data_IF_006221556800
#
_entry.id   IF_006221556800
#
_cell.length_a   1.000
_cell.length_b   1.000
_cell.length_c   1.000
_cell.angle_alpha   90.00
_cell.angle_beta   90.00
_cell.angle_gamma   90.00
#
_symmetry.space_group_name_H-M   'P 1'
#
loop_
_entity.id
_entity.type
_entity.pdbx_description
1 polymer ?
#
# COMPACT_ATOMS: atom_id res chain seq x y z
N UNK A 1 15.31 -9.32 -5.34
CA UNK A 1 14.54 -8.25 -4.23
C UNK A 1 13.72 -7.49 -5.09
N UNK A 2 12.56 -7.93 -4.55
CA UNK A 2 10.99 -6.29 -5.41
C UNK A 2 10.62 -5.78 -4.63
N UNK A 3 10.27 -4.70 -4.53
CA UNK A 3 9.72 -3.82 -3.58
C UNK A 3 8.02 -3.46 -3.95
N UNK A 4 7.85 -3.32 -2.80
CA UNK A 4 6.07 -2.66 -2.75
C UNK A 4 5.72 -1.66 -2.04
N UNK A 5 4.89 -0.86 -2.48
CA UNK A 5 4.25 0.14 -1.80
C UNK A 5 3.03 0.21 -1.39
N UNK A 6 3.03 0.70 -0.19
CA UNK A 6 1.87 0.49 0.57
C UNK A 6 1.14 2.43 1.51
N UNK A 7 -0.04 2.52 1.25
CA UNK A 7 -0.56 3.55 1.62
C UNK A 7 -0.02 3.87 3.02
N UNK A 8 0.85 4.94 3.42
CA UNK A 8 1.07 5.25 4.79
C UNK A 8 -0.07 6.01 5.61
N UNK A 9 -0.02 6.71 6.84
CA UNK A 9 -0.81 7.52 7.17
C UNK A 9 -1.33 8.36 5.93
N UNK A 10 -2.72 8.73 6.26
CA UNK A 10 -3.45 10.11 5.21
C UNK A 10 -3.74 11.09 6.42
N UNK A 11 -3.89 12.15 5.81
CA UNK A 11 -4.55 13.58 6.30
C UNK A 11 -3.11 14.43 6.77
N UNK A 12 -2.27 13.80 6.41
CA UNK A 12 -0.75 15.12 6.47
C UNK A 12 -1.17 16.35 5.57
N UNK A 13 -1.03 17.29 6.24
CA UNK A 13 -1.02 18.83 5.51
C UNK A 13 -0.22 19.50 4.68
N UNK A 14 1.06 18.51 4.93
CA UNK A 14 1.73 18.91 4.08
C UNK A 14 2.60 17.66 3.28
N UNK A 15 3.16 17.72 1.80
CA UNK A 15 3.90 16.71 1.31
C UNK A 15 5.12 16.64 1.44
N UNK A 16 5.46 15.00 2.00
CA UNK A 16 6.00 14.52 2.83
C UNK A 16 7.61 14.71 1.72
N UNK A 17 8.70 15.54 2.37
CA UNK A 17 10.40 15.31 1.56
C UNK A 17 10.91 15.02 2.88
N UNK A 18 11.05 14.91 3.91
CA UNK A 18 11.95 14.34 5.32
C UNK A 18 11.38 13.60 6.33
N UNK A 19 11.42 12.21 6.94
CA UNK A 19 11.33 11.62 7.60
C UNK A 19 12.38 11.65 8.73
N UNK A 20 11.72 11.55 9.95
CA UNK A 20 12.95 11.25 11.08
C UNK A 20 12.31 11.17 12.70
N UNK A 21 12.96 10.08 13.32
CA UNK A 21 12.37 10.05 14.70
C UNK A 21 12.89 10.89 15.67
N UNK A 22 11.99 11.31 16.53
CA UNK A 22 12.66 12.33 17.39
C UNK A 22 12.80 11.49 18.73
N UNK A 23 14.03 12.18 19.45
CA UNK A 23 14.41 11.73 20.81
C UNK A 23 12.81 11.62 21.60
N UNK A 24 11.68 12.02 21.76
CA UNK A 24 10.32 11.81 21.93
C UNK A 24 9.83 10.63 21.76
N UNK A 25 10.06 9.93 20.77
CA UNK A 25 9.65 8.92 19.64
C UNK A 25 8.59 9.09 19.15
N UNK A 26 8.42 10.29 18.86
CA UNK A 26 7.42 11.02 17.66
C UNK A 26 8.00 11.08 16.26
N UNK A 27 7.08 10.06 15.37
CA UNK A 27 7.74 10.23 13.87
C UNK A 27 7.37 12.33 13.45
N UNK A 28 8.90 12.65 12.92
CA UNK A 28 8.62 14.18 12.32
C UNK A 28 8.30 14.14 11.04
N UNK A 29 7.60 14.78 10.19
CA UNK A 29 7.73 14.82 8.94
C UNK A 29 7.56 15.99 8.89
N UNK A 30 8.59 16.35 7.40
CA UNK A 30 8.90 17.38 7.21
C UNK A 30 9.07 17.53 5.70
N UNK A 31 7.31 18.30 5.45
CA UNK A 31 7.42 18.67 4.42
C UNK A 31 7.13 20.24 3.67
N UNK A 32 6.62 20.07 2.05
CA UNK A 32 6.53 21.40 1.34
C UNK A 32 5.62 22.64 2.12
N UNK A 33 6.54 23.53 2.53
CA UNK A 33 4.97 24.89 2.98
C UNK A 33 5.74 25.96 3.12
N UNK A 34 4.96 27.40 3.00
CA UNK A 34 5.52 28.69 2.66
C UNK A 34 4.38 29.16 1.76
N UNK A 35 4.76 30.31 2.50
CA UNK A 35 3.27 31.88 2.13
C UNK A 35 3.76 32.29 0.92
N UNK A 36 5.27 31.82 0.77
CA UNK A 36 5.81 33.11 -0.75
C UNK A 36 5.76 32.32 -1.98
N UNK A 37 5.27 33.36 -2.80
CA UNK A 37 5.00 33.07 -3.95
C UNK A 37 5.68 32.07 -5.06
N UNK A 38 7.36 32.16 -4.78
CA UNK A 38 8.36 30.56 -5.36
C UNK A 38 7.96 29.45 -4.24
N UNK A 39 7.49 29.83 -3.25
CA UNK A 39 7.32 28.11 -2.45
C UNK A 39 6.03 27.51 -3.19
N UNK A 40 6.47 26.23 -3.25
CA UNK A 40 5.15 25.51 -3.58
C UNK A 40 4.23 24.90 -2.45
N UNK A 41 2.99 24.55 -2.16
CA UNK A 41 2.11 24.64 -1.38
C UNK A 41 1.28 23.57 -1.27
N UNK A 42 0.79 23.04 0.27
CA UNK A 42 0.00 22.02 -0.62
C UNK A 42 -1.46 22.33 -0.26
N UNK A 43 -2.61 22.05 -1.00
CA UNK A 43 -3.78 22.11 -0.98
C UNK A 43 -4.49 20.90 -0.35
N UNK A 44 -5.22 21.35 0.82
CA UNK A 44 -5.76 20.01 1.44
C UNK A 44 -7.24 19.63 0.93
N UNK A 45 -7.59 18.35 1.26
CA UNK A 45 -8.93 17.85 0.62
C UNK A 45 -10.27 18.78 0.86
N UNK A 46 -10.02 19.96 1.70
CA UNK A 46 -11.20 20.95 1.77
C UNK A 46 -11.09 22.27 0.73
N UNK A 47 -9.95 22.18 -0.10
CA UNK A 47 -9.66 23.34 -1.03
C UNK A 47 -8.84 24.56 -0.26
N UNK A 48 -7.86 24.39 0.68
CA UNK A 48 -7.66 25.44 1.32
C UNK A 48 -6.05 24.89 1.42
N UNK A 49 -5.02 26.27 1.16
CA UNK A 49 -4.10 26.21 0.91
C UNK A 49 -3.09 25.64 2.55
N UNK A 50 -2.00 25.04 2.75
CA UNK A 50 -1.39 24.99 3.82
C UNK A 50 -0.20 24.96 3.84
N UNK A 51 0.47 25.85 4.37
CA UNK A 51 1.78 26.57 4.73
C UNK A 51 2.60 26.21 5.51
N UNK A 52 2.12 25.85 6.67
CA UNK A 52 3.14 24.29 7.35
C UNK A 52 3.78 23.36 6.76
N UNK A 53 5.13 23.56 6.91
CA UNK A 53 5.72 22.54 6.71
C UNK A 53 6.49 21.27 7.46
N UNK A 54 6.32 21.29 8.65
CA UNK A 54 6.42 20.31 9.82
C UNK A 54 5.37 19.74 10.59
N UNK A 55 5.22 18.52 10.41
CA UNK A 55 3.82 18.07 10.74
C UNK A 55 4.81 16.57 12.25
N UNK A 56 4.13 16.25 13.42
CA UNK A 56 4.54 15.77 14.32
C UNK A 56 3.70 14.54 14.46
N UNK A 57 3.91 13.04 14.48
CA UNK A 57 3.46 11.76 14.61
C UNK A 57 3.29 11.50 15.89
N UNK A 58 2.41 11.29 17.50
CA UNK A 58 3.17 10.70 18.03
C UNK A 58 2.48 9.42 18.26
N UNK A 59 2.88 8.52 18.60
CA UNK A 59 2.66 6.77 18.46
C UNK A 59 1.82 6.97 19.70
N UNK A 60 0.30 6.04 19.52
CA UNK A 60 -0.70 5.84 20.50
C UNK A 60 -0.54 5.10 20.96
N UNK A 61 0.54 3.79 20.76
CA UNK A 61 0.71 2.61 21.82
C UNK A 61 0.18 1.75 21.05
N UNK A 62 -0.60 1.29 20.06
CA UNK A 62 -2.09 1.08 19.70
C UNK A 62 -1.37 0.41 18.22
N UNK A 63 -1.21 -1.09 17.80
CA UNK A 63 -1.08 -1.47 16.84
C UNK A 63 -2.25 -1.10 15.81
N UNK A 64 -1.83 -0.79 14.61
CA UNK A 64 -3.12 -0.20 13.58
C UNK A 64 -3.79 -1.88 12.50
N UNK A 65 -4.34 -2.19 12.26
CA UNK A 65 -4.60 -3.33 11.29
C UNK A 65 -4.10 -2.87 10.00
N UNK A 66 -3.87 -3.35 9.66
CA UNK A 66 -3.24 -3.23 8.24
C UNK A 66 -2.53 -4.77 7.56
N UNK A 67 -2.23 -4.36 5.70
CA UNK A 67 -1.44 -5.12 5.36
C UNK A 67 0.33 -4.65 5.83
N UNK A 68 0.45 -5.68 6.40
CA UNK A 68 2.49 -5.77 6.93
C UNK A 68 3.23 -6.20 5.78
N UNK A 69 3.19 -7.03 5.02
CA UNK A 69 4.12 -6.87 3.48
C UNK A 69 3.00 -8.32 2.55
N UNK A 70 3.14 -8.08 1.47
CA UNK A 70 3.28 -8.91 0.22
C UNK A 70 4.07 -9.06 -0.40
N UNK A 71 4.06 -10.70 -0.58
CA UNK A 71 4.88 -11.40 -1.37
C UNK A 71 4.98 -11.99 -2.37
N UNK A 72 5.77 -12.00 -3.51
CA UNK A 72 5.71 -12.48 -5.04
C UNK A 72 6.06 -14.46 -4.84
N UNK A 73 5.20 -15.08 -5.27
CA UNK A 73 4.95 -16.62 -5.28
C UNK A 73 5.58 -16.71 -6.69
N UNK A 74 5.93 -18.13 -6.91
CA UNK A 74 5.79 -18.58 -8.30
C UNK A 74 4.17 -18.57 -9.14
N UNK A 75 3.12 -18.18 -8.75
CA UNK A 75 1.88 -18.45 -8.90
C UNK A 75 0.73 -17.41 -8.27
N UNK A 76 1.34 -16.42 -7.69
CA UNK A 76 0.88 -15.30 -7.50
C UNK A 76 1.58 -14.24 -5.82
N UNK A 77 0.83 -14.77 -4.98
CA UNK A 77 1.66 -13.64 -3.72
C UNK A 77 1.07 -14.11 -2.27
N UNK A 78 1.83 -14.13 -0.92
CA UNK A 78 1.32 -14.28 -0.07
C UNK A 78 1.30 -13.26 1.07
N UNK A 79 0.28 -12.37 0.73
CA UNK A 79 0.07 -11.63 1.84
C UNK A 79 -0.54 -11.55 3.33
N UNK A 80 0.43 -10.74 4.29
CA UNK A 80 0.44 -10.66 5.46
C UNK A 80 -0.01 -9.63 6.64
N UNK A 81 -1.02 -9.84 7.40
CA UNK A 81 -1.24 -8.79 8.28
C UNK A 81 -0.74 -8.52 9.52
N UNK A 82 -1.36 -7.48 9.58
CA UNK A 82 -0.65 -7.12 11.64
C UNK A 82 -1.64 -7.67 12.35
N UNK A 83 -2.75 -8.17 12.13
CA UNK A 83 -3.81 -8.70 13.00
C UNK A 83 -4.22 -10.19 12.45
N UNK A 84 -4.57 -10.60 13.05
CA UNK A 84 -5.79 -11.87 12.44
C UNK A 84 -6.72 -11.40 12.06
N UNK A 85 -7.27 -12.56 10.92
CA UNK A 85 -8.85 -11.88 10.08
C UNK A 85 -9.18 -13.55 9.89
N UNK A 86 -10.32 -13.59 10.26
CA UNK A 86 -11.27 -14.63 10.25
C UNK A 86 -10.99 -15.38 8.99
N UNK A 87 -10.81 -16.59 9.14
CA UNK A 87 -10.09 -17.84 7.91
C UNK A 87 -11.05 -18.11 6.76
N UNK A 88 -12.43 -17.46 7.07
CA UNK A 88 -13.31 -17.76 5.81
C UNK A 88 -13.48 -16.64 5.34
N UNK A 89 -12.57 -15.28 5.60
CA UNK A 89 -12.72 -14.23 4.75
C UNK A 89 -11.57 -14.17 3.97
N UNK A 90 -10.57 -14.85 4.64
CA UNK A 90 -9.00 -14.78 4.01
C UNK A 90 -9.09 -16.11 2.36
N UNK A 91 -10.15 -16.76 3.03
CA UNK A 91 -10.82 -18.03 1.89
C UNK A 91 -11.44 -17.40 0.77
N UNK A 92 -12.27 -16.42 1.09
CA UNK A 92 -12.93 -16.06 -0.41
C UNK A 92 -11.99 -15.29 -1.64
N UNK A 93 -12.26 -15.93 -2.38
CA UNK A 93 -10.74 -15.18 -3.76
C UNK A 93 -11.72 -13.66 -4.02
N UNK A 94 -13.20 -13.88 -3.58
CA UNK A 94 -13.76 -12.80 -4.10
C UNK A 94 -13.73 -10.97 -2.88
N UNK A 95 -12.44 -11.46 -2.09
CA UNK A 95 -12.36 -10.67 -0.86
C UNK A 95 -11.07 -9.84 -1.57
N UNK A 96 -10.48 -9.88 -2.53
CA UNK A 96 -9.40 -9.64 -3.15
C UNK A 96 -9.42 -9.01 -4.71
N UNK A 97 -9.41 -8.01 -5.03
CA UNK A 97 -9.47 -7.26 -6.07
C UNK A 97 -8.18 -6.70 -6.59
N UNK A 98 -7.34 -7.48 -8.23
CA UNK A 98 -6.01 -7.69 -8.90
C UNK A 98 -6.30 -6.80 -9.92
N UNK A 99 -5.40 -6.64 -10.13
CA UNK A 99 -5.20 -5.64 -11.29
C UNK A 99 -3.82 -5.69 -11.65
N UNK A 100 -3.49 -5.19 -12.87
CA UNK A 100 -1.93 -5.06 -13.11
C UNK A 100 -1.53 -4.44 -14.56
N UNK A 101 -0.67 -3.59 -14.99
CA UNK A 101 -0.24 -2.74 -15.62
C UNK A 101 1.46 -2.40 -15.94
N UNK A 102 1.49 -1.86 -17.04
CA UNK A 102 3.42 -1.23 -17.24
C UNK A 102 3.09 -0.21 -17.83
N UNK A 103 3.92 0.45 -17.55
CA UNK A 103 4.37 2.48 -18.01
C UNK A 103 5.28 2.00 -18.88
N UNK A 104 4.77 3.11 -20.31
CA UNK A 104 5.89 3.62 -21.41
C UNK A 104 6.82 4.09 -20.38
N UNK A 105 8.02 4.35 -20.68
CA UNK A 105 8.99 5.53 -19.70
C UNK A 105 8.82 6.64 -21.02
N UNK A 106 8.84 7.36 -20.53
CA UNK A 106 8.89 9.00 -21.54
C UNK A 106 10.08 9.77 -20.71
N UNK A 107 10.21 10.90 -21.75
CA UNK A 107 10.84 12.05 -21.38
C UNK A 107 10.18 12.84 -20.35
N UNK A 108 8.99 12.65 -20.54
CA UNK A 108 8.39 13.84 -19.08
C UNK A 108 8.18 12.92 -18.21
N UNK A 109 7.52 14.03 -17.05
CA UNK A 109 7.49 13.17 -15.46
C UNK A 109 6.20 11.78 -15.45
N UNK A 110 6.88 10.96 -15.51
CA UNK A 110 5.77 9.75 -15.89
C UNK A 110 5.79 9.28 -17.30
N UNK A 111 4.81 8.54 -16.97
CA UNK A 111 4.31 8.38 -18.40
C UNK A 111 2.85 7.03 -18.25
N UNK A 112 1.76 7.05 -19.10
CA UNK A 112 0.42 6.42 -18.78
C UNK A 112 0.97 5.27 -18.85
N UNK A 113 -0.47 4.26 -18.68
CA UNK A 113 -0.10 3.13 -18.05
C UNK A 113 -0.41 2.43 -19.06
N UNK A 114 0.19 1.41 -19.54
CA UNK A 114 -0.08 0.32 -20.58
C UNK A 114 -0.12 -0.78 -20.06
N UNK A 115 -1.27 -1.33 -21.29
CA UNK A 115 -1.78 -3.41 -21.03
C UNK A 115 -2.51 -2.98 -19.53
N UNK A 116 -3.71 -2.45 -19.04
CA UNK A 116 -3.81 -2.57 -17.60
C UNK A 116 -4.99 -4.18 -18.07
N UNK A 117 -4.53 -4.91 -16.62
CA UNK A 117 -5.60 -6.00 -16.88
C UNK A 117 -5.92 -6.20 -15.58
N UNK A 118 -7.39 -6.78 -15.15
CA UNK A 118 -7.99 -7.79 -13.95
C UNK A 118 -7.39 -8.72 -14.10
N UNK A 119 -7.15 -9.55 -13.29
CA UNK A 119 -6.97 -10.83 -12.91
C UNK A 119 -7.32 -10.78 -11.75
N UNK A 120 -8.20 -12.15 -12.03
CA UNK A 120 -8.86 -13.27 -10.81
C UNK A 120 -7.90 -13.89 -9.72
N UNK A 121 -8.10 -13.80 -8.84
CA UNK A 121 -7.77 -14.45 -7.50
C UNK A 121 -8.32 -16.27 -7.98
N UNK A 122 -7.82 -17.10 -7.84
CA UNK A 122 -8.43 -18.42 -8.29
C UNK A 122 -8.60 -19.09 -6.83
N UNK A 123 -7.48 -19.20 -5.91
CA UNK A 123 -7.50 -19.87 -4.88
C UNK A 123 -6.95 -19.06 -3.76
N UNK A 124 -7.31 -19.00 -2.55
CA UNK A 124 -6.75 -18.60 -1.38
C UNK A 124 -6.97 -19.11 -0.12
N UNK A 125 -5.34 -19.48 0.35
CA UNK A 125 -5.27 -20.11 1.70
C UNK A 125 -5.08 -19.51 2.77
N UNK A 126 -5.35 -19.65 3.61
CA UNK A 126 -5.40 -18.75 4.85
C UNK A 126 -3.75 -19.82 5.75
N UNK A 127 -2.97 -19.19 6.09
CA UNK A 127 -2.69 -19.66 7.59
C UNK A 127 -3.21 -19.98 8.61
N UNK A 128 -2.87 -20.96 9.38
CA UNK A 128 -3.73 -21.90 10.74
C UNK A 128 -3.78 -20.32 11.49
N UNK A 129 -3.07 -19.06 11.90
CA UNK A 129 -2.78 -18.21 12.50
C UNK A 129 -3.48 -17.09 12.05
N UNK A 130 -4.41 -17.31 10.45
CA UNK A 130 -5.11 -16.28 9.92
C UNK A 130 -4.24 -15.22 10.03
N UNK A 131 -2.91 -14.71 9.85
CA UNK A 131 -2.24 -13.75 10.00
C UNK A 131 -1.84 -13.38 8.15
N UNK A 132 -2.06 -14.51 7.66
CA UNK A 132 -1.73 -14.55 6.16
C UNK A 132 -2.50 -15.40 5.35
N UNK A 133 -2.42 -14.79 3.72
CA UNK A 133 -2.62 -16.18 2.60
C UNK A 133 -2.15 -16.08 1.70
N UNK A 134 -2.08 -17.18 1.38
CA UNK A 134 -1.73 -17.63 0.03
C UNK A 134 -2.74 -17.23 -1.13
N UNK A 135 -2.67 -16.29 -2.34
CA UNK A 135 -3.23 -16.36 -3.13
C UNK A 135 -2.34 -16.66 -4.55
N UNK A 136 -3.01 -17.65 -5.36
CA UNK A 136 -2.98 -18.08 -6.68
C UNK A 136 -3.77 -16.76 -7.91
N UNK A 137 -2.68 -16.65 -8.65
CA UNK A 137 -3.08 -15.45 -9.18
C UNK A 137 -2.38 -15.51 -11.28
N UNK A 138 -3.47 -16.71 -11.60
CA UNK A 138 -3.06 -16.85 -13.02
C UNK A 138 -2.87 -15.18 -14.08
N UNK A 139 -1.70 -15.61 -14.68
CA UNK A 139 -1.64 -14.33 -15.26
C UNK A 139 -0.42 -13.29 -15.40
N UNK A 140 0.03 -12.91 -14.32
CA UNK A 140 0.96 -12.73 -13.70
C UNK A 140 2.19 -12.42 -14.72
N UNK A 141 2.32 -11.37 -15.35
CA UNK A 141 3.59 -10.74 -16.05
C UNK A 141 4.66 -10.19 -15.30
N UNK A 142 6.20 -10.96 -15.71
CA UNK A 142 7.22 -9.86 -14.81
C UNK A 142 7.55 -8.26 -15.54
N UNK A 143 8.03 -7.89 -15.15
CA UNK A 143 7.94 -6.35 -15.91
C UNK A 143 6.95 -5.08 -15.46
N UNK A 144 5.44 -5.77 -15.17
CA UNK A 144 4.24 -5.30 -14.69
C UNK A 144 4.22 -4.87 -12.63
N UNK A 145 3.31 -3.77 -12.74
CA UNK A 145 2.78 -3.37 -11.37
C UNK A 145 1.66 -4.12 -11.39
N UNK A 146 1.31 -4.65 -10.12
CA UNK A 146 0.43 -5.63 -9.59
C UNK A 146 -0.53 -4.59 -8.14
N UNK A 147 -1.44 -4.25 -8.64
CA UNK A 147 -2.31 -3.53 -7.51
C UNK A 147 -3.20 -4.29 -7.09
N UNK A 148 -3.24 -4.52 -5.90
CA UNK A 148 -3.91 -5.86 -5.26
C UNK A 148 -4.97 -4.92 -3.99
N UNK A 149 -6.18 -5.16 -3.92
CA UNK A 149 -7.04 -3.91 -3.32
C UNK A 149 -7.70 -5.45 -2.10
N UNK A 150 -8.16 -5.13 -0.90
CA UNK A 150 -8.75 -5.99 -0.19
C UNK A 150 -9.28 -5.17 1.11
N UNK A 151 -10.52 -5.55 1.47
CA UNK A 151 -11.48 -4.71 3.00
C UNK A 151 -11.23 -5.74 4.06
N UNK A 152 -10.75 -6.33 4.21
CA UNK A 152 -10.91 -7.64 5.72
C UNK A 152 -11.84 -6.77 6.91
N UNK A 153 -12.26 -7.44 8.07
CA UNK A 153 -11.96 -6.82 9.33
C UNK A 153 -10.99 -8.18 9.83
N UNK A 154 -10.31 -7.00 11.04
CA UNK A 154 -9.75 -8.81 11.93
C UNK A 154 -10.68 -9.21 12.28
N UNK A 155 -9.69 -10.33 13.25
CA UNK A 155 -11.19 -11.11 14.08
C UNK A 155 -11.46 -10.36 15.61
N UNK A 156 -10.94 -9.09 15.68
CA UNK A 156 -11.31 -8.33 16.77
C UNK A 156 -12.47 -7.52 16.63
N UNK A 157 -12.55 -7.30 14.97
CA UNK A 157 -13.78 -6.51 14.48
C UNK A 157 -13.02 -4.93 13.83
N UNK A 158 -11.95 -4.71 14.29
CA UNK A 158 -11.21 -3.26 13.38
C UNK A 158 -11.63 -3.43 11.95
N UNK A 159 -11.56 -2.52 11.52
CA UNK A 159 -11.58 -2.31 9.83
C UNK A 159 -10.11 -1.70 9.67
N UNK A 160 -9.39 -2.17 8.40
CA UNK A 160 -8.06 -2.49 7.93
C UNK A 160 -8.11 -0.76 7.56
N UNK A 161 -6.86 -0.51 7.90
CA UNK A 161 -6.56 1.35 8.16
C UNK A 161 -6.13 1.51 6.32
N UNK A 162 -5.21 0.42 5.91
CA UNK A 162 -4.64 0.39 4.26
C UNK A 162 -4.83 -0.65 3.47
N UNK A 163 -5.76 -0.84 2.80
CA UNK A 163 -6.49 -2.11 2.34
C UNK A 163 -5.30 -2.50 0.93
N UNK A 164 -4.40 -1.75 0.19
CA UNK A 164 -3.94 -1.57 -1.04
C UNK A 164 -2.76 -1.55 -1.04
N UNK A 165 -1.71 -2.52 -1.85
CA UNK A 165 -0.52 -2.54 -2.35
C UNK A 165 -0.16 -2.79 -3.41
N UNK A 166 0.56 -1.91 -4.39
CA UNK A 166 1.21 -1.63 -5.28
C UNK A 166 2.62 -2.48 -5.33
N UNK A 167 2.60 -3.60 -5.73
CA UNK A 167 3.83 -4.80 -5.85
C UNK A 167 4.93 -4.46 -7.41
N UNK A 168 6.00 -4.03 -7.59
CA UNK A 168 6.58 -3.98 -8.92
C UNK A 168 7.30 -5.57 -9.39
N UNK A 169 6.45 -6.29 -9.79
CA UNK A 169 6.75 -7.56 -9.92
C UNK A 169 7.88 -7.61 -11.36
N UNK A 170 8.97 -7.43 -10.94
CA UNK A 170 10.43 -7.22 -11.93
C UNK A 170 10.53 -8.93 -12.88
N UNK A 171 10.38 -9.94 -11.70
CA UNK A 171 10.33 -11.46 -11.96
C UNK A 171 9.46 -12.24 -11.17
N UNK A 172 8.83 -13.26 -11.95
CA UNK A 172 8.41 -14.26 -10.83
C UNK A 172 9.13 -14.97 -10.59
N UNK A 173 9.52 -15.47 -9.07
CA UNK A 173 9.74 -16.06 -8.34
C UNK A 173 10.07 -17.47 -9.02
N UNK A 174 11.14 -18.36 -9.07
CA UNK A 174 11.50 -19.44 -9.99
C UNK A 174 11.56 -19.37 -11.33
N UNK A 175 11.48 -18.40 -12.14
CA UNK A 175 11.39 -18.47 -13.45
C UNK A 175 12.31 -17.56 -14.09
#
# INVERSE_FOLDING_TARGET
WQGAAMRFTQGLEAGPNRIFWGPDGSLYVGGIGGRHASTWYWVNPAGEPTYQGLERLSPTGEQAFEIHHMRATPTGFVLTFTQPVPRETLRDPATYAVSQWTYKATRAYGGPKIDPQDLAVTDAVPSEDGRSVTLTIPGLKSGFVVHLRTDPRSTSGRAIWSGEVWYTLNRIPGK
#
